data_IF_270639582765
#
_entry.id   IF_270639582765
#
_cell.length_a   1.000
_cell.length_b   1.000
_cell.length_c   1.000
_cell.angle_alpha   90.00
_cell.angle_beta   90.00
_cell.angle_gamma   90.00
#
_symmetry.space_group_name_H-M   'P 1'
#
loop_
_entity.id
_entity.type
_entity.pdbx_description
1 polymer ?
#
# COMPACT_ATOMS: atom_id res chain seq x y z
N UNK A 1 18.73 5.03 20.16
CA UNK A 1 19.38 4.83 19.32
C UNK A 1 19.67 3.96 18.60
N UNK A 2 20.64 3.28 19.68
CA UNK A 2 21.19 1.88 18.85
C UNK A 2 20.09 1.01 19.07
N UNK A 3 19.06 0.84 20.10
CA UNK A 3 18.37 -0.26 20.37
C UNK A 3 16.98 0.03 19.09
N UNK A 4 16.71 1.01 18.87
CA UNK A 4 15.91 1.43 17.82
C UNK A 4 16.58 0.47 16.63
N UNK A 5 18.12 1.11 15.87
CA UNK A 5 18.45 0.15 15.01
C UNK A 5 18.59 -1.47 14.41
N UNK A 6 18.55 -1.59 16.05
CA UNK A 6 18.86 -3.18 16.33
C UNK A 6 17.52 -3.84 16.43
N UNK A 7 16.75 -3.47 16.62
CA UNK A 7 14.92 -3.53 16.51
C UNK A 7 14.39 -3.56 15.15
N UNK A 8 14.72 -2.45 14.40
CA UNK A 8 14.54 -2.32 13.11
C UNK A 8 15.52 -2.60 11.58
N UNK A 9 16.56 -3.58 12.37
CA UNK A 9 17.24 -4.20 11.54
C UNK A 9 18.12 -3.22 10.63
N UNK A 10 18.37 -1.89 11.07
CA UNK A 10 19.06 -1.01 10.56
C UNK A 10 20.14 -0.69 10.27
N UNK A 11 21.15 -1.13 9.06
CA UNK A 11 22.22 -1.30 8.88
C UNK A 11 23.24 0.20 8.42
N UNK A 12 22.19 0.97 7.73
CA UNK A 12 22.59 2.32 7.37
C UNK A 12 21.86 3.14 8.03
N UNK A 13 22.39 4.55 7.91
CA UNK A 13 21.78 5.75 8.30
C UNK A 13 20.74 5.94 7.57
N UNK A 14 20.25 6.29 6.30
CA UNK A 14 19.98 6.48 5.44
C UNK A 14 18.28 5.55 5.22
N UNK A 15 19.00 4.63 6.17
CA UNK A 15 17.44 3.68 5.93
C UNK A 15 16.59 4.05 7.00
N UNK A 16 16.79 5.23 8.00
CA UNK A 16 15.78 5.66 9.06
C UNK A 16 15.15 6.46 8.30
N UNK A 17 15.13 7.03 7.54
CA UNK A 17 13.88 8.00 6.28
C UNK A 17 12.84 7.28 5.97
N UNK A 18 12.71 5.85 5.87
CA UNK A 18 11.87 4.66 6.12
C UNK A 18 11.08 4.87 7.39
N UNK A 19 11.34 4.38 8.29
CA UNK A 19 10.65 5.02 9.81
C UNK A 19 10.13 6.28 10.14
N UNK A 20 10.82 7.46 9.47
CA UNK A 20 10.17 8.40 9.24
C UNK A 20 9.44 9.10 8.73
N UNK A 21 9.33 8.37 7.09
CA UNK A 21 8.78 8.51 6.14
C UNK A 21 6.88 8.42 6.80
N UNK A 22 7.51 7.15 7.22
CA UNK A 22 6.09 5.93 7.70
C UNK A 22 5.67 6.73 9.11
N UNK A 23 6.15 7.33 10.21
CA UNK A 23 5.87 8.30 11.03
C UNK A 23 5.45 9.61 10.68
N UNK A 24 5.52 10.28 9.63
CA UNK A 24 5.04 11.53 8.99
C UNK A 24 3.79 11.18 8.66
N UNK A 25 3.98 10.28 7.81
CA UNK A 25 2.59 9.94 7.11
C UNK A 25 1.38 9.22 7.93
N UNK A 26 1.56 8.46 9.05
CA UNK A 26 0.64 8.44 10.33
C UNK A 26 0.12 9.49 10.71
N UNK A 27 1.07 10.59 10.85
CA UNK A 27 0.95 11.80 11.53
C UNK A 27 0.08 12.92 10.85
N UNK A 28 -0.05 12.58 9.15
CA UNK A 28 -0.62 13.36 8.29
C UNK A 28 -2.04 13.05 8.82
N UNK A 29 -2.17 11.63 8.22
CA UNK A 29 -3.10 10.81 8.33
C UNK A 29 -4.53 10.39 9.31
N UNK A 30 -3.31 10.52 10.74
CA UNK A 30 -3.99 11.26 12.12
C UNK A 30 -4.86 12.12 12.50
N UNK A 31 -4.10 13.68 11.66
CA UNK A 31 -4.41 14.77 11.74
C UNK A 31 -5.66 15.00 10.57
N UNK A 32 -5.74 14.46 9.69
CA UNK A 32 -6.38 14.57 8.34
C UNK A 32 -8.15 13.96 8.93
N UNK A 33 -7.94 12.63 9.94
CA UNK A 33 -8.86 12.33 10.13
C UNK A 33 -9.69 12.90 11.19
N UNK A 34 -8.66 13.20 12.43
CA UNK A 34 -9.55 14.05 13.41
C UNK A 34 -10.18 15.61 12.25
N UNK A 35 -9.53 16.17 11.59
CA UNK A 35 -10.15 17.39 11.08
C UNK A 35 -11.41 17.16 10.42
N UNK A 36 -11.46 16.10 9.58
CA UNK A 36 -12.91 15.58 9.03
C UNK A 36 -14.01 15.31 10.03
N UNK A 37 -13.37 14.82 11.15
CA UNK A 37 -14.42 14.00 11.85
C UNK A 37 -15.06 14.43 13.26
N UNK A 38 -13.98 15.49 13.57
CA UNK A 38 -14.68 16.50 14.74
C UNK A 38 -14.81 17.64 14.24
N UNK A 39 -15.60 18.56 15.29
CA UNK A 39 -16.21 20.12 15.17
C UNK A 39 -14.88 20.95 15.21
N UNK A 40 -15.40 22.20 13.85
CA UNK A 40 -13.89 22.82 14.08
C UNK A 40 -13.77 23.78 15.35
N UNK A 41 -12.62 22.93 16.15
CA UNK A 41 -12.02 23.57 17.17
C UNK A 41 -10.67 23.05 17.35
N UNK A 42 -10.12 24.05 17.04
CA UNK A 42 -8.22 23.14 16.85
C UNK A 42 -7.98 22.73 17.50
N UNK A 43 -8.16 22.90 19.07
CA UNK A 43 -7.29 22.37 20.67
C UNK A 43 -8.06 21.10 19.95
N UNK A 44 -9.51 21.08 20.09
CA UNK A 44 -10.13 19.50 19.85
C UNK A 44 -9.24 18.82 18.92
N UNK A 45 -9.66 19.29 17.74
CA UNK A 45 -8.69 18.76 16.51
C UNK A 45 -7.30 17.89 16.84
N UNK A 46 -6.67 18.61 17.10
CA UNK A 46 -5.22 18.74 17.89
C UNK A 46 -5.26 17.41 18.89
N UNK A 47 -5.52 17.53 19.97
CA UNK A 47 -5.50 16.56 20.74
C UNK A 47 -6.08 14.85 20.40
N UNK A 48 -7.14 15.17 19.93
CA UNK A 48 -7.40 14.07 19.16
C UNK A 48 -6.84 13.65 17.88
N UNK A 49 -6.01 13.71 17.17
CA UNK A 49 -5.11 13.80 16.27
C UNK A 49 -4.48 12.82 16.94
N UNK A 50 -3.44 13.02 17.83
CA UNK A 50 -2.77 12.84 19.29
C UNK A 50 -2.92 11.16 19.60
N UNK A 51 -3.91 11.56 19.76
CA UNK A 51 -5.31 10.53 20.29
C UNK A 51 -5.26 8.97 19.47
N UNK A 52 -5.47 9.18 18.04
CA UNK A 52 -5.51 8.56 16.84
C UNK A 52 -4.16 8.13 16.25
N UNK A 53 -3.02 9.16 16.01
CA UNK A 53 -1.99 8.41 15.80
C UNK A 53 -1.29 7.65 17.14
N UNK A 54 -1.68 7.58 17.63
CA UNK A 54 -1.16 6.64 19.10
C UNK A 54 -2.03 5.27 19.11
N UNK A 55 -3.02 5.31 18.31
CA UNK A 55 -4.03 4.12 18.61
C UNK A 55 -3.80 3.36 17.25
N UNK A 56 -3.51 4.13 16.05
CA UNK A 56 -3.30 3.65 14.16
C UNK A 56 -1.48 3.00 15.15
N UNK A 57 -0.35 4.02 15.32
CA UNK A 57 0.85 3.56 15.64
C UNK A 57 0.66 1.76 16.13
N UNK A 58 -0.13 1.83 17.21
CA UNK A 58 -0.25 0.28 18.02
C UNK A 58 -0.83 -0.79 16.76
N UNK A 59 -1.85 -0.06 16.00
CA UNK A 59 -1.89 -1.32 15.22
C UNK A 59 -1.27 -1.53 13.40
N UNK A 60 -0.57 -0.36 13.09
CA UNK A 60 0.40 -0.75 12.15
C UNK A 60 1.71 -1.64 12.88
N UNK A 61 1.90 -1.23 13.78
CA UNK A 61 2.80 -2.23 14.42
C UNK A 61 2.63 -3.84 14.99
N UNK A 62 1.73 -3.83 15.43
CA UNK A 62 1.29 -5.07 15.43
C UNK A 62 1.17 -6.08 13.92
N UNK A 63 -0.20 -4.99 12.97
CA UNK A 63 0.01 -6.34 11.59
C UNK A 63 1.75 -5.89 11.00
N UNK A 64 2.59 -5.63 11.38
CA UNK A 64 4.40 -5.69 10.98
C UNK A 64 4.05 -7.22 11.60
N UNK A 65 4.77 -7.00 12.75
CA UNK A 65 4.37 -8.62 13.37
C UNK A 65 3.64 -9.75 12.86
N UNK A 66 2.51 -8.98 12.56
CA UNK A 66 1.99 -10.35 11.68
C UNK A 66 2.67 -10.67 10.51
N UNK A 67 2.61 -9.67 9.81
CA UNK A 67 3.29 -9.80 8.60
C UNK A 67 4.76 -9.91 7.96
N UNK A 68 5.30 -10.15 8.79
CA UNK A 68 7.23 -9.81 9.26
C UNK A 68 7.46 -12.13 9.25
N UNK A 69 6.05 -12.48 9.54
CA UNK A 69 6.19 -14.19 9.55
C UNK A 69 5.64 -14.82 8.12
N UNK A 70 4.95 -14.09 7.46
CA UNK A 70 4.83 -14.31 6.00
C UNK A 70 5.43 -13.94 4.82
N UNK A 71 6.06 -12.95 4.94
CA UNK A 71 6.36 -11.71 3.80
C UNK A 71 7.84 -11.77 4.25
N UNK A 72 9.06 -12.85 3.38
CA UNK A 72 10.16 -13.18 3.71
C UNK A 72 10.56 -11.91 3.38
N UNK A 73 11.70 -11.11 4.07
CA UNK A 73 11.93 -9.36 3.56
C UNK A 73 13.42 -9.69 4.10
N UNK A 74 14.21 -9.18 3.81
CA UNK A 74 16.04 -9.50 4.14
C UNK A 74 15.69 -8.46 5.45
N UNK A 75 15.49 -7.43 5.63
CA UNK A 75 15.64 -6.65 6.87
C UNK A 75 13.58 -5.96 6.98
N UNK A 76 13.93 -5.62 8.32
CA UNK A 76 12.26 -5.16 8.76
C UNK A 76 12.05 -3.79 8.76
N UNK A 77 13.29 -3.18 8.32
CA UNK A 77 12.75 -1.51 8.00
C UNK A 77 12.21 -1.51 6.17
N UNK A 78 12.56 -2.65 5.33
CA UNK A 78 11.79 -3.11 4.24
C UNK A 78 10.77 -3.07 3.85
N UNK A 79 9.81 -3.56 4.78
CA UNK A 79 8.60 -3.42 5.01
C UNK A 79 7.65 -2.20 4.97
N UNK A 80 8.16 -1.24 4.87
CA UNK A 80 7.57 0.17 4.96
C UNK A 80 7.67 0.45 3.52
N UNK A 81 8.89 -0.01 2.75
CA UNK A 81 8.99 0.08 1.56
C UNK A 81 8.06 -0.47 0.59
N UNK A 82 8.00 -1.86 0.98
CA UNK A 82 6.98 -2.80 0.40
C UNK A 82 5.51 -1.92 0.28
N UNK A 83 5.36 -1.58 1.97
CA UNK A 83 3.47 -0.67 1.98
C UNK A 83 3.50 0.90 1.00
N UNK A 84 5.06 1.33 1.04
CA UNK A 84 4.73 2.33 -0.12
C UNK A 84 4.41 2.03 -1.23
N UNK A 85 5.37 1.02 -2.06
CA UNK A 85 4.80 0.21 -2.92
C UNK A 85 3.12 0.26 -3.47
N UNK A 86 2.99 -0.60 -2.18
CA UNK A 86 1.61 -1.06 -2.48
C UNK A 86 0.96 0.08 -2.76
N UNK A 87 0.91 1.41 -1.94
CA UNK A 87 0.26 2.43 -1.91
C UNK A 87 0.38 3.48 -2.99
N UNK A 88 1.58 3.15 -3.87
CA UNK A 88 1.62 3.65 -5.04
C UNK A 88 1.24 3.10 -6.40
N UNK A 89 1.37 1.34 -6.06
CA UNK A 89 0.45 0.69 -6.80
C UNK A 89 -0.94 0.76 -7.31
N UNK A 90 -1.32 0.72 -6.00
CA UNK A 90 -3.17 0.50 -6.01
C UNK A 90 -3.55 1.84 -6.52
N UNK A 91 -3.36 3.10 -6.16
CA UNK A 91 -3.53 4.50 -6.54
C UNK A 91 -3.21 4.18 -7.92
N UNK A 92 -2.19 4.57 -8.81
CA UNK A 92 -1.89 4.13 -10.34
C UNK A 92 -2.94 3.12 -10.94
N UNK A 93 -3.31 2.33 -10.78
CA UNK A 93 -4.35 0.95 -11.30
C UNK A 93 -5.16 1.94 -11.58
N UNK A 94 -6.30 2.63 -10.67
CA UNK A 94 -7.10 3.18 -11.08
C UNK A 94 -7.25 4.52 -11.89
N UNK A 95 -5.85 5.23 -11.88
CA UNK A 95 -5.70 5.77 -12.68
C UNK A 95 -5.28 5.54 -13.89
N UNK A 96 -4.99 4.77 -14.50
CA UNK A 96 -4.46 4.20 -15.18
C UNK A 96 -5.77 3.35 -16.22
N UNK A 97 -6.98 2.91 -15.45
CA UNK A 97 -7.87 1.60 -15.73
C UNK A 97 -9.07 2.74 -16.57
N UNK A 98 -8.84 3.88 -15.88
CA UNK A 98 -10.54 4.71 -15.88
C UNK A 98 -10.27 5.02 -17.20
N UNK A 99 -9.14 5.65 -17.79
CA UNK A 99 -8.51 6.45 -19.20
C UNK A 99 -8.72 4.93 -20.33
N UNK A 100 -8.62 4.03 -20.07
CA UNK A 100 -8.44 2.45 -20.78
C UNK A 100 -9.78 2.20 -21.06
N UNK A 101 -10.57 2.34 -19.61
CA UNK A 101 -12.01 2.15 -20.10
C UNK A 101 -13.29 2.85 -20.61
N UNK A 102 -12.77 4.33 -20.68
CA UNK A 102 -13.47 5.24 -21.64
C UNK A 102 -12.69 5.35 -22.96
N UNK A 103 -11.19 5.01 -23.48
CA UNK A 103 -10.76 4.67 -24.51
C UNK A 103 -11.15 3.43 -25.67
N UNK A 104 -12.00 2.53 -24.44
CA UNK A 104 -12.48 1.07 -24.97
C UNK A 104 -13.90 1.20 -25.29
N UNK A 105 -14.48 2.46 -24.97
CA UNK A 105 -15.76 3.37 -25.50
C UNK A 105 -16.80 2.66 -24.67
N UNK A 106 -16.11 1.52 -23.40
CA UNK A 106 -17.38 1.39 -21.95
C UNK A 106 -17.52 2.18 -20.99
N UNK A 107 -18.92 2.76 -21.55
CA UNK A 107 -19.26 3.77 -20.71
C UNK A 107 -20.64 3.24 -19.47
N UNK A 108 -20.92 4.19 -19.07
CA UNK A 108 -22.29 3.67 -17.91
C UNK A 108 -23.19 3.55 -18.81
N UNK A 109 -23.35 4.50 -19.82
CA UNK A 109 -24.48 4.95 -20.35
C UNK A 109 -24.51 3.68 -21.55
N UNK A 110 -23.90 2.82 -22.16
CA UNK A 110 -23.78 2.37 -23.00
C UNK A 110 -23.86 0.93 -22.42
N UNK A 111 -23.60 0.45 -21.38
CA UNK A 111 -23.24 -0.84 -20.73
C UNK A 111 -24.43 -1.00 -19.54
N UNK A 112 -24.53 -2.05 -19.01
CA UNK A 112 -25.21 -2.65 -17.68
C UNK A 112 -24.26 -1.86 -17.14
N UNK A 113 -24.78 -1.31 -15.84
CA UNK A 113 -23.85 -0.91 -14.79
C UNK A 113 -22.50 -2.01 -13.94
N UNK A 114 -23.57 -3.27 -14.07
CA UNK A 114 -23.38 -4.10 -13.57
C UNK A 114 -21.24 -4.44 -14.33
N UNK A 115 -21.41 -4.58 -15.55
CA UNK A 115 -20.68 -5.07 -16.89
C UNK A 115 -19.63 -3.89 -16.57
N UNK A 116 -19.73 -2.93 -16.43
CA UNK A 116 -18.85 -1.95 -16.87
C UNK A 116 -18.15 -2.32 -15.48
N UNK A 117 -18.66 -2.12 -13.76
CA UNK A 117 -17.58 -2.48 -12.49
C UNK A 117 -16.88 -3.75 -12.83
N UNK A 118 -17.19 -4.40 -13.40
CA UNK A 118 -16.77 -6.29 -13.35
C UNK A 118 -15.58 -5.74 -14.34
N UNK A 119 -15.61 -5.24 -15.48
CA UNK A 119 -14.82 -5.02 -16.70
C UNK A 119 -13.58 -4.08 -15.94
N UNK A 120 -14.18 -2.68 -15.19
CA UNK A 120 -13.68 -1.82 -14.52
C UNK A 120 -12.60 -2.75 -13.46
N UNK A 121 -12.98 -3.68 -12.42
CA UNK A 121 -12.29 -4.47 -11.81
C UNK A 121 -11.05 -5.51 -12.73
N UNK A 122 -11.35 -5.70 -13.70
CA UNK A 122 -10.62 -6.67 -14.06
C UNK A 122 -9.41 -6.11 -15.17
N UNK A 123 -9.77 -5.11 -16.04
CA UNK A 123 -9.40 -4.17 -16.43
C UNK A 123 -7.48 -3.38 -15.55
N UNK A 124 -8.42 -3.19 -14.24
CA UNK A 124 -7.14 -2.52 -13.36
C UNK A 124 -6.33 -3.52 -12.53
N UNK A 125 -6.95 -5.31 -12.50
CA UNK A 125 -6.51 -5.79 -12.06
C UNK A 125 -5.07 -6.31 -12.68
N UNK A 126 -5.14 -6.18 -14.05
CA UNK A 126 -4.08 -6.80 -14.68
C UNK A 126 -2.87 -5.16 -14.86
N UNK A 127 -3.93 -4.19 -14.85
CA UNK A 127 -2.63 -3.10 -14.80
C UNK A 127 -1.71 -3.10 -13.26
N UNK A 128 -2.85 -3.48 -12.71
CA UNK A 128 -2.11 -3.39 -11.27
C UNK A 128 -1.03 -4.96 -10.66
N UNK A 129 -0.82 -5.83 -11.59
CA UNK A 129 -0.41 -6.42 -11.60
C UNK A 129 1.12 -6.47 -12.53
N UNK A 130 1.00 -5.49 -13.71
CA UNK A 130 2.06 -5.14 -14.23
C UNK A 130 3.03 -3.84 -13.70
N UNK A 131 1.92 -3.10 -12.70
CA UNK A 131 2.35 -2.14 -12.12
C UNK A 131 3.22 -2.29 -10.55
N UNK A 132 2.85 -3.57 -10.31
CA UNK A 132 3.35 -3.71 -9.08
C UNK A 132 4.64 -4.68 -9.05
N UNK A 133 4.73 -5.38 -9.75
CA UNK A 133 5.98 -5.93 -10.21
C UNK A 133 7.37 -4.83 -10.36
N UNK A 134 6.18 -3.62 -11.60
CA UNK A 134 7.32 -2.72 -12.24
C UNK A 134 7.87 -1.84 -10.87
N UNK A 135 6.69 -1.17 -9.96
CA UNK A 135 7.07 -0.82 -8.85
C UNK A 135 8.20 -1.56 -7.84
N UNK A 136 7.78 -2.65 -7.80
CA UNK A 136 8.66 -3.33 -6.74
C UNK A 136 10.01 -3.25 -7.70
N UNK A 137 10.59 -3.70 -8.88
CA UNK A 137 11.62 -3.19 -9.82
C UNK A 137 12.36 -1.72 -9.52
N UNK A 138 11.84 -1.33 -9.44
CA UNK A 138 12.04 0.56 -8.88
C UNK A 138 12.50 0.79 -7.46
N UNK A 139 12.05 -0.11 -6.61
CA UNK A 139 11.79 0.10 -5.48
C UNK A 139 13.18 -1.11 -5.10
N UNK A 140 13.98 -1.74 -5.61
CA UNK A 140 14.94 -2.50 -5.33
C UNK A 140 14.45 -3.80 -4.89
N UNK A 141 12.91 -4.24 -4.91
CA UNK A 141 12.03 -5.20 -4.34
C UNK A 141 11.44 -6.23 -4.89
N UNK A 142 11.98 -6.47 -6.56
CA UNK A 142 11.78 -7.04 -7.44
C UNK A 142 11.56 -8.45 -7.46
N UNK A 143 11.81 -9.50 -6.53
CA UNK A 143 12.39 -10.58 -6.23
C UNK A 143 10.73 -11.16 -5.65
N UNK A 144 10.91 -9.93 -4.10
CA UNK A 144 9.61 -10.03 -3.19
C UNK A 144 8.08 -9.88 -4.57
N UNK A 145 8.04 -9.25 -5.02
CA UNK A 145 6.99 -8.37 -5.13
C UNK A 145 6.50 -9.90 -6.82
N UNK A 146 7.69 -10.43 -7.60
CA UNK A 146 7.47 -11.63 -8.26
C UNK A 146 6.86 -12.89 -7.44
N UNK A 147 7.48 -12.84 -6.56
CA UNK A 147 6.63 -14.27 -5.83
C UNK A 147 5.44 -14.03 -4.77
N UNK A 148 4.94 -12.75 -4.58
CA UNK A 148 4.04 -12.10 -4.14
C UNK A 148 2.70 -12.21 -5.32
N UNK A 149 2.71 -11.88 -6.50
CA UNK A 149 2.38 -11.83 -7.59
C UNK A 149 1.86 -13.25 -8.23
N UNK A 150 2.90 -14.08 -8.09
CA UNK A 150 3.08 -15.36 -8.54
C UNK A 150 1.45 -16.03 -7.58
N UNK A 151 2.01 -16.21 -6.45
CA UNK A 151 1.77 -16.54 -5.13
C UNK A 151 -0.20 -15.73 -5.24
N UNK A 152 -0.40 -14.70 -5.62
CA UNK A 152 -1.42 -14.10 -5.38
C UNK A 152 -2.30 -14.27 -6.97
N UNK A 153 -2.21 -14.94 -7.90
CA UNK A 153 -2.09 -15.19 -9.07
C UNK A 153 -2.94 -16.92 -8.92
N UNK A 154 -2.24 -17.86 -8.33
CA UNK A 154 -2.01 -19.21 -8.58
C UNK A 154 -3.61 -19.11 -7.26
N UNK A 155 -3.75 -18.82 -6.47
CA UNK A 155 -4.65 -18.39 -5.71
C UNK A 155 -6.19 -17.90 -6.38
N UNK A 156 -5.91 -17.22 -7.09
CA UNK A 156 -7.05 -16.91 -8.63
C UNK A 156 -7.54 -17.73 -9.52
N UNK A 157 -7.08 -19.13 -8.96
CA UNK A 157 -6.62 -19.81 -10.07
C UNK A 157 -6.09 -19.95 -11.56
N UNK A 158 -5.57 -18.69 -11.83
CA UNK A 158 -4.83 -18.62 -12.76
C UNK A 158 -3.45 -19.05 -12.41
N UNK A 159 -3.47 -20.28 -13.14
CA UNK A 159 -1.71 -21.26 -13.26
C UNK A 159 -1.05 -20.68 -14.40
N UNK A 160 -0.37 -19.51 -14.44
CA UNK A 160 -0.16 -19.24 -15.54
C UNK A 160 1.51 -19.43 -15.51
N UNK A 161 2.14 -20.04 -14.19
CA UNK A 161 3.10 -20.57 -14.48
C UNK A 161 3.38 -21.37 -13.10
N UNK A 162 3.10 -22.26 -13.91
CA UNK A 162 3.66 -23.84 -13.33
C UNK A 162 5.46 -23.85 -13.79
N UNK A 163 6.16 -24.19 -13.16
CA UNK A 163 7.19 -24.74 -13.30
C UNK A 163 7.60 -25.44 -12.02
#
# INVERSE_FOLDING_TARGET
MKEFKENWEIQQNWQLLFPLFGLLGLGYTSYKICFNLLPDNRILQVLGAFLVFFVLLKLTLYIFKKLEDKWILTYRWEMIRVFIVFAVTGSSSLYVSRPIITWLGITKENLNVFIYWLLFIIIGLIFYQILLVSFGWLFGQFKFFWEFEKKMLNRMGIKIFKN
#
